data_IF_084571587901
#
_entry.id   IF_084571587901
#
_cell.length_a   1.000
_cell.length_b   1.000
_cell.length_c   1.000
_cell.angle_alpha   90.00
_cell.angle_beta   90.00
_cell.angle_gamma   90.00
#
_symmetry.space_group_name_H-M   'P 1'
#
loop_
_entity.id
_entity.type
_entity.pdbx_description
1 polymer ?
#
# COMPACT_ATOMS: atom_id res chain seq x y z
N UNK A 1 -10.19 -9.30 16.13
CA UNK A 1 -8.66 -8.27 15.19
C UNK A 1 -9.09 -7.99 13.57
N UNK A 2 -8.28 -6.88 13.67
CA UNK A 2 -8.99 -5.76 12.28
C UNK A 2 -8.03 -5.34 11.92
N UNK A 3 -7.47 -5.00 10.77
CA UNK A 3 -6.65 -4.16 10.17
C UNK A 3 -6.88 -2.72 10.72
N UNK A 4 -7.85 -2.41 10.26
CA UNK A 4 -7.70 -0.86 10.83
C UNK A 4 -7.77 -0.55 12.30
N UNK A 5 -7.47 -1.27 12.70
CA UNK A 5 -7.67 -0.94 14.19
C UNK A 5 -6.48 -1.34 15.06
N UNK A 6 -5.22 -1.56 14.23
CA UNK A 6 -3.65 -1.58 14.21
C UNK A 6 -3.01 -0.01 13.81
N UNK A 7 -4.05 1.01 13.49
CA UNK A 7 -2.94 2.15 13.23
C UNK A 7 -4.27 2.80 14.41
N UNK A 8 -3.16 3.11 15.50
CA UNK A 8 -3.69 3.81 16.94
C UNK A 8 -3.06 5.52 16.71
N UNK A 9 -2.47 5.78 15.45
CA UNK A 9 -1.68 7.36 15.43
C UNK A 9 -2.60 7.61 13.67
N UNK A 10 -2.81 9.06 13.94
CA UNK A 10 -3.26 10.08 12.86
C UNK A 10 -2.15 10.35 11.71
N UNK A 11 -1.39 9.45 11.68
CA UNK A 11 0.10 9.85 10.72
C UNK A 11 -0.59 9.82 9.08
N UNK A 12 0.16 10.70 8.13
CA UNK A 12 -0.59 10.46 6.33
C UNK A 12 0.23 9.22 5.66
N UNK A 13 0.95 8.68 6.72
CA UNK A 13 0.74 7.17 6.50
C UNK A 13 1.20 6.43 7.41
N UNK A 14 0.49 5.67 8.23
CA UNK A 14 0.88 4.44 9.03
C UNK A 14 1.19 2.75 8.71
N UNK A 15 2.29 2.46 8.55
CA UNK A 15 2.63 0.94 8.01
C UNK A 15 3.04 0.16 9.23
N UNK A 16 2.09 -0.52 9.40
CA UNK A 16 2.25 -2.18 11.01
C UNK A 16 2.50 -3.20 10.12
N UNK A 17 3.62 -4.36 10.49
CA UNK A 17 3.77 -5.42 9.94
C UNK A 17 2.83 -6.32 10.25
N UNK A 18 1.59 -7.08 9.91
CA UNK A 18 0.70 -8.14 10.51
C UNK A 18 1.34 -9.39 10.21
N UNK A 19 2.18 -9.66 9.33
CA UNK A 19 2.70 -11.16 9.10
C UNK A 19 4.15 -11.37 8.86
N UNK A 20 4.97 -11.89 9.02
CA UNK A 20 6.49 -12.25 8.95
C UNK A 20 6.94 -13.74 9.04
N UNK A 21 7.77 -13.70 7.78
CA UNK A 21 8.50 -15.14 7.74
C UNK A 21 9.44 -15.16 6.94
N UNK A 22 10.15 -15.97 6.58
CA UNK A 22 11.83 -16.34 5.91
C UNK A 22 11.71 -16.25 4.74
N UNK A 23 10.14 -16.17 4.36
CA UNK A 23 10.16 -15.92 2.42
C UNK A 23 9.22 -14.89 2.42
N UNK A 24 8.66 -14.12 3.06
CA UNK A 24 8.12 -12.64 2.85
C UNK A 24 7.28 -12.46 3.96
N UNK A 25 6.76 -11.14 4.00
CA UNK A 25 5.89 -10.57 5.05
C UNK A 25 4.47 -9.40 4.23
N UNK A 26 3.84 -9.30 4.80
CA UNK A 26 2.87 -8.79 4.90
C UNK A 26 2.66 -7.62 5.69
N UNK A 27 2.04 -6.54 4.99
CA UNK A 27 2.34 -4.76 6.05
C UNK A 27 1.25 -4.26 5.95
N UNK A 28 0.29 -4.18 7.13
CA UNK A 28 -1.02 -3.04 6.67
C UNK A 28 -0.55 -1.76 6.52
N UNK A 29 -0.99 -1.16 5.45
CA UNK A 29 -0.67 0.33 5.73
C UNK A 29 -1.63 1.20 5.29
N UNK A 30 -2.07 2.59 6.50
CA UNK A 30 -3.19 3.29 6.68
C UNK A 30 -2.84 4.54 5.90
N UNK A 31 -3.35 5.24 4.74
CA UNK A 31 -3.07 6.46 4.06
C UNK A 31 -3.96 7.46 4.18
N UNK A 32 -4.21 8.64 4.62
CA UNK A 32 -4.87 9.17 5.37
C UNK A 32 -5.74 9.43 4.12
N UNK A 33 -6.50 10.46 3.68
CA UNK A 33 -6.93 11.39 2.37
C UNK A 33 -6.21 12.65 1.87
N UNK A 34 -5.78 12.52 0.67
CA UNK A 34 -4.92 13.09 0.15
C UNK A 34 -3.33 13.05 0.53
N UNK A 35 -3.12 12.42 0.82
CA UNK A 35 -1.82 11.93 1.12
C UNK A 35 -1.18 10.64 1.00
N UNK A 36 0.49 10.75 0.79
CA UNK A 36 1.03 9.98 -0.20
C UNK A 36 1.72 8.84 0.21
N UNK A 37 2.37 8.03 0.39
CA UNK A 37 3.23 6.76 0.63
C UNK A 37 4.19 7.30 -0.16
N UNK A 38 5.59 7.87 -0.47
CA UNK A 38 6.88 8.40 -1.01
C UNK A 38 7.03 7.53 -2.02
N UNK A 39 7.89 7.91 -3.27
CA UNK A 39 8.47 6.78 -3.90
C UNK A 39 9.66 5.97 -3.30
N UNK A 40 9.27 4.46 -3.68
CA UNK A 40 10.51 3.76 -3.49
C UNK A 40 10.50 2.19 -4.56
N UNK A 41 11.30 1.56 -4.13
CA UNK A 41 11.26 0.76 -4.92
C UNK A 41 11.38 -1.08 -4.20
N UNK A 42 10.70 -2.10 -4.64
CA UNK A 42 11.07 -3.00 -3.77
C UNK A 42 12.15 -3.96 -4.60
N UNK A 43 13.11 -4.70 -4.40
CA UNK A 43 13.75 -5.76 -4.66
C UNK A 43 13.29 -7.10 -5.22
N UNK A 44 11.98 -7.33 -4.57
CA UNK A 44 11.49 -8.74 -5.54
C UNK A 44 10.06 -8.38 -5.38
N UNK A 45 9.16 -8.55 -6.50
CA UNK A 45 8.07 -8.28 -7.08
C UNK A 45 7.03 -8.49 -5.79
N UNK A 46 6.49 -7.36 -5.65
CA UNK A 46 5.38 -7.54 -4.49
C UNK A 46 3.97 -7.20 -5.10
N UNK A 47 3.19 -7.54 -3.71
CA UNK A 47 1.67 -7.10 -4.29
C UNK A 47 0.86 -6.36 -3.33
N UNK A 48 0.20 -5.25 -3.33
CA UNK A 48 -0.48 -4.41 -3.02
C UNK A 48 -2.26 -4.84 -3.49
N UNK A 49 -2.66 -4.61 -2.47
CA UNK A 49 -4.41 -5.08 -2.42
C UNK A 49 -5.15 -3.90 -1.98
N UNK A 50 -5.71 -3.05 -2.20
CA UNK A 50 -6.89 -2.15 -1.81
C UNK A 50 -7.66 -2.72 -0.64
N UNK A 51 -8.33 -2.83 0.59
CA UNK A 51 -9.27 -3.43 1.36
C UNK A 51 -10.47 -2.11 1.93
N UNK A 52 -9.89 -1.37 1.81
CA UNK A 52 -10.67 -0.64 1.90
C UNK A 52 -10.84 1.29 1.37
N UNK A 53 -11.62 2.06 1.28
CA UNK A 53 -11.11 3.15 0.49
C UNK A 53 -10.83 3.50 -0.80
N UNK A 54 -9.91 4.31 -1.18
CA UNK A 54 -9.63 4.23 -2.93
C UNK A 54 -8.40 4.94 -2.79
N UNK A 55 -7.18 3.99 -3.55
CA UNK A 55 -5.92 4.60 -3.72
C UNK A 55 -5.78 4.88 -5.13
N UNK A 56 -4.47 5.37 -5.54
CA UNK A 56 -3.66 5.50 -7.17
C UNK A 56 -2.54 5.18 -6.64
N UNK A 57 -2.16 4.43 -7.56
CA UNK A 57 -1.07 3.48 -7.99
C UNK A 57 -0.50 4.16 -9.13
N UNK A 58 1.20 4.71 -8.61
CA UNK A 58 1.71 5.06 -9.72
C UNK A 58 3.10 4.26 -9.97
N UNK A 59 3.71 4.81 -11.41
CA UNK A 59 4.70 4.21 -11.09
C UNK A 59 5.91 4.68 -12.07
N UNK A 60 7.00 4.61 -12.14
CA UNK A 60 7.77 5.45 -12.99
C UNK A 60 7.70 5.03 -14.56
N UNK A 61 7.33 4.24 -14.84
CA UNK A 61 6.90 3.82 -16.44
C UNK A 61 5.67 4.58 -16.78
N UNK A 62 4.93 4.94 -15.78
CA UNK A 62 3.81 5.65 -16.24
C UNK A 62 2.57 5.37 -16.03
N UNK A 63 2.84 3.97 -15.17
CA UNK A 63 1.18 3.43 -15.11
C UNK A 63 0.77 4.25 -13.77
N UNK A 64 -0.50 4.13 -13.89
CA UNK A 64 -1.44 5.18 -12.90
C UNK A 64 -2.84 4.47 -12.96
N UNK A 65 -3.05 3.68 -12.00
CA UNK A 65 -4.46 2.72 -11.88
C UNK A 65 -4.87 3.24 -10.26
N UNK A 66 -6.36 3.09 -10.26
CA UNK A 66 -6.88 3.89 -9.04
C UNK A 66 -7.24 2.44 -8.84
N UNK A 67 -7.82 2.00 -7.58
CA UNK A 67 -7.91 1.07 -6.31
C UNK A 67 -8.95 1.07 -5.50
N UNK A 68 -9.92 0.22 -5.86
CA UNK A 68 -11.01 0.55 -4.91
C UNK A 68 -11.13 -1.08 -4.46
N UNK A 69 -11.92 -1.53 -2.64
CA UNK A 69 -11.77 -2.76 -2.26
C UNK A 69 -11.83 -3.97 -3.11
N UNK A 70 -10.94 -5.02 -2.76
CA UNK A 70 -10.92 -5.72 -3.63
C UNK A 70 -9.72 -5.63 -4.72
N UNK A 71 -9.32 -4.51 -5.38
CA UNK A 71 -8.24 -4.25 -6.66
C UNK A 71 -6.89 -4.58 -5.96
N UNK A 72 -6.26 -5.38 -6.81
CA UNK A 72 -4.67 -5.01 -6.13
C UNK A 72 -4.32 -4.72 -7.48
N UNK A 73 -2.47 -4.38 -7.66
CA UNK A 73 -1.55 -4.39 -8.69
C UNK A 73 -0.10 -5.44 -8.28
N UNK A 74 0.23 -6.21 -9.38
CA UNK A 74 1.79 -6.50 -9.25
C UNK A 74 2.64 -5.45 -9.18
N UNK A 75 3.69 -5.10 -8.29
CA UNK A 75 4.30 -4.24 -8.25
C UNK A 75 5.94 -4.88 -8.98
N UNK A 76 6.60 -4.37 -10.10
CA UNK A 76 7.50 -4.80 -10.72
C UNK A 76 9.02 -4.08 -10.05
N UNK A 77 9.70 -5.45 -9.48
CA UNK A 77 10.80 -5.22 -8.95
C UNK A 77 11.97 -4.21 -9.28
N UNK A 78 12.52 -3.15 -8.84
CA UNK A 78 13.29 -2.28 -8.99
C UNK A 78 13.18 -1.09 -10.22
N UNK A 79 11.22 -1.13 -10.06
CA UNK A 79 10.71 0.10 -10.60
C UNK A 79 10.28 1.24 -9.35
N UNK A 80 10.38 2.59 -9.46
CA UNK A 80 10.03 3.41 -8.20
C UNK A 80 8.78 3.05 -8.47
N UNK A 81 7.83 3.36 -7.40
CA UNK A 81 6.25 3.53 -7.46
C UNK A 81 6.03 4.14 -6.25
N UNK A 82 4.80 4.64 -6.08
CA UNK A 82 4.31 5.76 -4.90
C UNK A 82 2.74 5.48 -4.72
N UNK A 83 1.95 5.48 -3.95
CA UNK A 83 0.39 5.65 -3.74
C UNK A 83 0.00 7.01 -3.07
N UNK A 84 -0.89 7.02 -3.82
CA UNK A 84 -1.81 8.33 -3.34
C UNK A 84 -2.94 8.18 -2.39
N UNK A 85 -3.56 8.35 -1.68
CA UNK A 85 -4.86 8.27 -1.04
C UNK A 85 -6.21 9.53 -1.30
N UNK A 86 -6.92 8.45 -2.06
CA UNK A 86 -8.03 9.47 -2.52
C UNK A 86 -8.95 9.95 -1.24
N UNK A 87 -9.51 8.92 -0.69
CA UNK A 87 -10.05 8.63 0.58
C UNK A 87 -9.41 8.26 1.49
N UNK A 88 -9.33 8.24 3.18
CA UNK A 88 -8.30 7.48 3.93
C UNK A 88 -8.53 6.17 3.63
N UNK A 89 -7.64 5.18 3.65
CA UNK A 89 -7.82 3.61 2.41
C UNK A 89 -6.66 3.23 3.64
N UNK A 90 -7.11 1.76 3.27
CA UNK A 90 -6.51 0.80 3.56
C UNK A 90 -6.06 -0.11 2.92
N UNK A 91 -4.87 -0.30 2.86
CA UNK A 91 -3.76 -1.04 1.55
C UNK A 91 -3.24 -2.56 2.67
N UNK A 92 -2.80 -3.54 1.94
CA UNK A 92 -2.02 -4.51 2.30
C UNK A 92 -0.91 -4.20 1.31
N UNK A 93 0.44 -4.93 1.71
CA UNK A 93 1.52 -4.81 0.86
C UNK A 93 1.96 -6.31 1.51
N UNK A 94 2.39 -7.09 0.40
CA UNK A 94 3.32 -8.68 0.65
C UNK A 94 4.08 -8.48 -0.14
N UNK A 95 4.84 -9.03 -0.02
CA UNK A 95 6.60 -9.03 -0.37
C UNK A 95 7.41 -10.07 0.07
#
# INVERSE_FOLDING_TARGET
MNIKELHTQEKPVSAIPIFKSELGNATAIQILQGEKLKEHITKTTALLICIEGEVIFNNEKGIKESLIPGDYVNIEPMVKHWIEGTIKSQVILIK
#
